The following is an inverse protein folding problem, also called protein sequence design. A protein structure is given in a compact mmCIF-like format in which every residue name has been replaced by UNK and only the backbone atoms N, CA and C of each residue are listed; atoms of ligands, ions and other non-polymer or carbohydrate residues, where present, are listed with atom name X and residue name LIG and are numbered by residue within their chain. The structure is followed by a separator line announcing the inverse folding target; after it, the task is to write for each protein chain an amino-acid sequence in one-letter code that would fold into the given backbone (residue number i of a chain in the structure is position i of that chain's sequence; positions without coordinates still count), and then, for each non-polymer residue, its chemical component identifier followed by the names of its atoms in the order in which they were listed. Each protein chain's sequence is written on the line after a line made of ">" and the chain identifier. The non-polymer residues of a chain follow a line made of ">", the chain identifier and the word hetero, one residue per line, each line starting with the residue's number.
data_IF_965225153697
#
_entry.id   IF_965225153697
#
_cell.length_a   1.000
_cell.length_b   1.000
_cell.length_c   1.000
_cell.angle_alpha   90.00
_cell.angle_beta   90.00
_cell.angle_gamma   90.00
#
_symmetry.space_group_name_H-M   'P 1'
#
loop_
_entity.id
_entity.type
_entity.pdbx_description
1 polymer ?
#
# COMPACT_ATOMS: atom_id res chain seq x y z
N UNK A 1 -17.86 2.03 1.18
CA UNK A 1 -17.84 3.47 0.44
C UNK A 1 -18.39 3.66 -0.95
N UNK A 2 -18.29 4.94 -1.06
CA UNK A 2 -18.35 5.43 -2.89
C UNK A 2 -16.78 5.22 -3.08
N UNK A 3 -16.59 5.03 -4.47
CA UNK A 3 -15.44 4.55 -4.77
C UNK A 3 -15.51 5.18 -6.11
N UNK A 4 -14.81 5.09 -7.53
CA UNK A 4 -14.24 5.87 -8.23
C UNK A 4 -15.83 5.82 -9.16
N UNK A 5 -16.01 7.21 -9.93
CA UNK A 5 -17.68 6.97 -10.39
C UNK A 5 -19.03 7.46 -9.61
N UNK A 6 -18.70 7.37 -8.30
CA UNK A 6 -19.71 6.68 -7.44
C UNK A 6 -20.18 6.12 -7.06
N UNK A 7 -19.23 4.50 -7.75
CA UNK A 7 -20.34 3.08 -7.50
C UNK A 7 -19.55 2.84 -6.12
N UNK A 8 -21.14 1.90 -4.99
CA UNK A 8 -20.71 2.07 -3.85
C UNK A 8 -19.95 -0.06 -3.85
N UNK A 9 -18.58 0.39 -2.86
CA UNK A 9 -17.74 -0.55 -3.15
C UNK A 9 -17.43 -1.02 -1.48
N UNK A 10 -17.38 -2.45 -1.26
CA UNK A 10 -16.46 -2.94 0.21
C UNK A 10 -15.22 -2.09 0.62
N UNK A 11 -15.05 -1.74 1.28
CA UNK A 11 -13.77 -1.39 2.45
C UNK A 11 -13.95 -2.11 3.76
N UNK A 12 -12.71 -1.88 4.12
CA UNK A 12 -12.01 -3.22 5.52
C UNK A 12 -11.21 -1.45 6.71
N UNK A 13 -12.14 -0.84 7.24
CA UNK A 13 -12.19 -0.21 8.71
C UNK A 13 -11.42 -0.98 9.50
N UNK A 14 -10.05 -0.72 10.08
CA UNK A 14 -9.85 -0.93 11.21
C UNK A 14 -9.12 0.44 12.21
N UNK A 15 -9.34 0.33 13.26
CA UNK A 15 -8.75 1.87 14.06
C UNK A 15 -9.02 1.53 15.37
N UNK A 16 -8.21 2.17 16.46
CA UNK A 16 -8.19 2.67 17.99
C UNK A 16 -9.16 3.01 18.17
N UNK A 17 -9.72 2.43 19.24
CA UNK A 17 -10.74 3.06 19.97
C UNK A 17 -10.66 3.91 20.55
N UNK A 18 -11.61 4.72 20.61
CA UNK A 18 -11.26 6.48 21.77
C UNK A 18 -10.17 7.09 21.91
N UNK A 19 -8.78 6.68 20.90
CA UNK A 19 -7.70 7.51 20.81
C UNK A 19 -7.85 8.88 19.66
N UNK A 20 -7.73 9.89 20.69
CA UNK A 20 -7.72 11.06 19.23
C UNK A 20 -5.96 10.91 18.33
N UNK A 21 -6.26 12.37 17.48
CA UNK A 21 -4.97 12.46 16.47
C UNK A 21 -4.37 11.08 15.81
N UNK A 22 -5.40 10.23 15.58
CA UNK A 22 -4.91 9.34 14.97
C UNK A 22 -4.66 9.49 13.53
N UNK A 23 -3.35 9.29 13.29
CA UNK A 23 -2.49 9.33 11.71
C UNK A 23 -3.57 7.99 11.03
N UNK A 24 -3.26 8.40 9.86
CA UNK A 24 -4.42 7.15 9.01
C UNK A 24 -3.25 6.21 7.81
N UNK A 25 -3.64 5.22 7.39
CA UNK A 25 -3.02 4.91 6.30
C UNK A 25 -4.05 4.12 4.92
N UNK A 26 -4.50 4.08 4.06
CA UNK A 26 -4.93 3.64 2.96
C UNK A 26 -3.75 2.38 2.53
N UNK A 27 -4.50 1.45 3.03
CA UNK A 27 -3.97 -0.37 2.27
C UNK A 27 -4.42 -0.59 1.10
N UNK A 28 -3.18 -0.80 0.33
CA UNK A 28 -3.20 -1.49 -1.16
C UNK A 28 -3.16 -2.85 -0.93
N UNK A 29 -4.45 -3.52 -1.41
CA UNK A 29 -3.95 -5.15 -1.06
C UNK A 29 -3.52 -5.75 -2.02
N UNK A 30 -3.02 -7.09 -1.86
CA UNK A 30 -1.96 -7.85 -2.93
C UNK A 30 -3.09 -9.12 -3.75
N UNK A 31 -2.59 -9.39 -4.56
CA UNK A 31 -3.21 -10.55 -5.30
C UNK A 31 -2.83 -11.53 -4.54
N UNK A 32 -4.01 -12.48 -4.18
CA UNK A 32 -5.46 -13.01 -4.43
C UNK A 32 -6.36 -11.48 -3.83
N UNK A 33 -5.32 -10.38 -3.49
CA UNK A 33 -6.95 -9.10 -2.74
C UNK A 33 -7.30 -9.04 -1.34
N UNK A 34 -8.46 -8.78 -1.31
CA UNK A 34 -9.07 -8.49 0.02
C UNK A 34 -9.45 -9.34 0.88
N UNK A 35 -8.57 -10.32 1.10
CA UNK A 35 -8.28 -11.54 1.90
C UNK A 35 -8.08 -11.30 3.39
N UNK A 36 -8.18 -12.72 4.32
CA UNK A 36 -7.60 -12.44 5.97
C UNK A 36 -6.13 -12.10 6.01
N UNK A 37 -5.46 -12.31 5.45
CA UNK A 37 -4.15 -11.67 5.23
C UNK A 37 -4.07 -10.43 5.24
N UNK A 38 -4.41 -9.78 4.42
CA UNK A 38 -4.52 -8.29 4.29
C UNK A 38 -5.09 -7.34 5.21
N UNK A 39 -6.46 -7.94 5.88
CA UNK A 39 -7.09 -7.96 6.68
C UNK A 39 -6.29 -7.77 8.25
N UNK A 40 -5.83 -8.69 7.88
CA UNK A 40 -4.86 -8.95 9.47
C UNK A 40 -3.88 -7.66 9.58
N UNK A 41 -3.20 -7.18 8.69
CA UNK A 41 -2.65 -6.07 8.50
C UNK A 41 -3.08 -5.05 8.55
N UNK A 42 -4.10 -4.73 8.47
CA UNK A 42 -4.92 -3.81 8.92
C UNK A 42 -5.19 -3.69 9.83
N UNK A 43 -4.95 -4.65 10.55
CA UNK A 43 -5.84 -4.56 12.33
C UNK A 43 -4.66 -4.31 12.75
N UNK A 44 -3.22 -5.02 12.70
CA UNK A 44 -1.84 -4.62 12.95
C UNK A 44 -1.42 -3.14 13.30
N UNK A 45 -1.86 -2.38 12.01
CA UNK A 45 -1.56 -0.93 12.00
C UNK A 45 -2.70 -0.15 13.02
N UNK A 46 -3.46 -0.67 13.43
CA UNK A 46 -4.50 0.00 14.43
C UNK A 46 -3.89 -0.49 15.72
N UNK A 47 -3.73 -1.60 15.79
CA UNK A 47 -2.86 -1.56 16.87
C UNK A 47 -1.94 -1.05 17.44
N UNK A 48 -1.13 -0.36 16.45
CA UNK A 48 0.23 0.68 16.71
C UNK A 48 -0.25 2.38 16.81
N UNK A 49 -1.65 2.13 16.44
CA UNK A 49 -2.13 3.52 16.51
C UNK A 49 -3.02 3.94 15.43
N UNK A 50 -2.49 3.54 14.31
CA UNK A 50 -3.09 4.65 13.09
C UNK A 50 -4.70 3.63 12.52
N UNK A 51 -5.47 4.20 12.26
CA UNK A 51 -6.72 4.31 11.12
C UNK A 51 -6.20 4.18 9.97
N UNK A 52 -6.83 2.65 9.64
CA UNK A 52 -6.49 1.89 8.03
C UNK A 52 -8.05 2.10 7.72
N UNK A 53 -7.87 2.35 6.42
CA UNK A 53 -8.86 1.80 5.56
C UNK A 53 -8.40 1.03 4.04
N UNK A 54 -9.04 -0.18 3.88
CA UNK A 54 -8.53 -0.84 2.62
C UNK A 54 -9.50 -0.53 1.36
N UNK A 55 -9.60 -0.13 0.47
CA UNK A 55 -10.77 -0.71 -0.63
C UNK A 55 -10.99 -1.92 -1.09
N UNK A 56 -11.48 -2.40 -1.06
CA UNK A 56 -11.63 -3.94 -2.20
C UNK A 56 -11.86 -3.26 -3.45
N UNK A 57 -10.29 -3.38 -4.61
CA UNK A 57 -10.28 -2.84 -5.69
C UNK A 57 -10.64 -3.82 -6.69
N UNK A 58 -10.95 -5.01 -6.12
CA UNK A 58 -11.42 -6.27 -6.98
C UNK A 58 -13.57 -6.56 -6.89
N UNK A 59 -13.67 -5.35 -5.98
CA UNK A 59 -15.42 -5.26 -5.79
C UNK A 59 -16.10 -5.44 -6.99
N UNK A 60 -16.30 -4.58 -7.86
CA UNK A 60 -16.86 -4.41 -9.41
C UNK A 60 -16.51 -5.78 -9.91
N UNK A 61 -15.52 -6.49 -10.44
CA UNK A 61 -15.51 -7.73 -10.56
C UNK A 61 -16.23 -8.61 -10.81
N UNK A 62 -16.34 -8.93 -9.54
CA UNK A 62 -17.06 -10.36 -8.74
C UNK A 62 -17.71 -9.98 -7.07
N UNK A 63 -18.81 -9.15 -7.02
CA UNK A 63 -19.66 -8.41 -5.71
C UNK A 63 -19.74 -9.72 -4.84
N UNK A 64 -19.28 -9.86 -3.99
CA UNK A 64 -19.31 -10.67 -2.62
C UNK A 64 -18.80 -12.19 -2.91
N UNK A 65 -17.92 -12.47 -3.78
CA UNK A 65 -17.20 -13.35 -4.16
C UNK A 65 -15.81 -13.92 -3.61
N UNK A 66 -15.80 -14.94 -3.11
CA UNK A 66 -14.16 -14.98 -2.72
C UNK A 66 -13.24 -14.44 -3.00
N UNK A 67 -12.45 -13.75 -2.02
CA UNK A 67 -11.29 -12.92 -3.13
C UNK A 67 -10.45 -13.04 -3.75
N UNK A 68 -10.20 -14.94 -4.00
CA UNK A 68 -9.03 -15.66 -5.12
C UNK A 68 -10.36 -15.52 -5.71
N UNK A 69 -11.37 -15.53 -6.58
CA UNK A 69 -12.45 -15.48 -7.16
C UNK A 69 -12.37 -14.01 -7.82
N UNK A 70 -12.59 -13.27 -7.10
CA UNK A 70 -12.49 -11.77 -6.94
C UNK A 70 -11.13 -11.24 -7.72
N UNK A 71 -10.31 -11.66 -7.51
CA UNK A 71 -8.52 -11.42 -8.26
C UNK A 71 -8.62 -12.56 -9.57
N UNK A 72 -9.53 -12.91 -9.83
CA UNK A 72 -9.70 -13.85 -10.97
C UNK A 72 -10.30 -13.12 -11.59
N UNK A 73 -11.22 -13.12 -11.56
CA UNK A 73 -12.07 -12.01 -12.61
C UNK A 73 -11.59 -10.71 -12.87
N UNK A 74 -10.86 -9.98 -11.81
CA UNK A 74 -10.20 -8.96 -12.47
C UNK A 74 -9.18 -9.06 -12.93
N UNK A 75 -8.11 -10.38 -13.21
CA UNK A 75 -7.11 -10.56 -13.98
C UNK A 75 -7.40 -11.01 -15.31
N UNK A 76 -8.77 -11.51 -15.86
CA UNK A 76 -9.47 -11.63 -16.60
C UNK A 76 -9.84 -10.77 -17.61
N UNK A 77 -9.93 -9.55 -17.09
CA UNK A 77 -10.74 -8.01 -17.40
C UNK A 77 -9.48 -7.35 -17.38
N UNK A 78 -8.32 -7.84 -17.52
CA UNK A 78 -7.39 -6.77 -17.62
C UNK A 78 -6.35 -6.23 -16.63
N UNK A 79 -7.00 -6.71 -14.91
CA UNK A 79 -6.42 -5.82 -13.91
C UNK A 79 -7.31 -4.58 -13.66
N UNK A 80 -7.33 -4.29 -12.54
CA UNK A 80 -7.66 -2.97 -12.05
C UNK A 80 -7.25 -1.77 -12.98
N UNK A 81 -7.83 -0.33 -13.68
CA UNK A 81 -7.16 0.50 -14.32
C UNK A 81 -6.72 1.49 -13.35
N UNK A 82 -5.93 2.19 -13.49
CA UNK A 82 -5.45 3.19 -12.92
C UNK A 82 -6.36 4.53 -12.34
N UNK A 83 -7.42 4.87 -13.15
CA UNK A 83 -8.36 5.85 -13.21
C UNK A 83 -9.11 5.03 -11.99
N UNK A 84 -9.61 3.85 -12.16
CA UNK A 84 -10.28 3.14 -11.34
C UNK A 84 -9.51 3.20 -9.58
N UNK A 85 -8.25 2.71 -9.77
CA UNK A 85 -7.49 2.72 -8.70
C UNK A 85 -7.11 4.44 -7.85
N UNK A 86 -6.85 5.30 -8.46
CA UNK A 86 -6.91 6.68 -8.49
C UNK A 86 -8.10 7.09 -7.23
N UNK A 87 -9.72 6.92 -8.45
CA UNK A 87 -10.96 6.92 -7.62
C UNK A 87 -11.01 6.67 -6.16
N UNK A 88 -10.55 5.06 -6.22
CA UNK A 88 -11.27 4.29 -5.04
C UNK A 88 -9.88 4.86 -3.98
N UNK A 89 -8.60 4.93 -4.08
CA UNK A 89 -7.85 5.01 -3.35
C UNK A 89 -8.23 6.91 -2.94
N UNK A 90 -8.53 7.73 -3.74
CA UNK A 90 -8.97 9.09 -3.31
C UNK A 90 -9.76 9.23 -2.31
N UNK A 91 -10.91 8.37 -2.49
CA UNK A 91 -12.04 8.66 -1.45
C UNK A 91 -11.49 8.20 -0.41
N UNK A 92 -10.97 6.97 -0.27
CA UNK A 92 -10.15 6.25 1.03
C UNK A 92 -9.65 7.29 1.73
N UNK A 93 -8.88 7.84 1.20
CA UNK A 93 -8.20 9.37 1.70
C UNK A 93 -9.03 10.19 1.95
N UNK A 94 -9.79 10.79 1.13
CA UNK A 94 -10.63 11.64 1.96
C UNK A 94 -11.90 10.95 3.09
N UNK A 95 -12.04 10.06 2.95
CA UNK A 95 -12.92 9.37 4.44
C UNK A 95 -11.82 9.40 5.18
N UNK A 96 -10.86 8.71 5.83
CA UNK A 96 -9.74 8.64 6.71
C UNK A 96 -9.21 10.48 6.82
N UNK A 97 -9.33 11.13 6.25
CA UNK A 97 -9.07 12.90 6.65
C UNK A 97 -10.24 13.12 7.12
N UNK A 98 -11.32 13.21 6.99
CA UNK A 98 -12.41 13.74 7.02
C UNK A 98 -12.97 13.10 8.88
N UNK A 99 -12.58 11.83 9.12
CA UNK A 99 -12.60 11.24 10.52
C UNK A 99 -12.54 11.96 11.95
N UNK A 100 -13.91 12.11 12.60
CA UNK A 100 -13.62 13.46 13.58
C UNK A 100 -11.95 13.00 14.63
N UNK A 101 -11.35 11.81 14.65
CA UNK A 101 -9.97 11.19 15.34
C UNK A 101 -9.16 11.48 14.90
N UNK A 102 -9.23 11.75 13.36
CA UNK A 102 -8.19 11.90 12.32
C UNK A 102 -7.42 13.10 12.72
N UNK A 103 -5.57 12.98 12.44
CA UNK A 103 -4.55 14.30 12.95
C UNK A 103 -4.91 14.35 11.17
N UNK A 104 -5.83 14.54 10.92
CA UNK A 104 -5.56 15.20 9.29
C UNK A 104 -4.27 14.06 8.11
N UNK A 105 -3.54 13.39 8.60
CA UNK A 105 -2.16 12.65 7.92
C UNK A 105 -2.94 11.90 7.67
N UNK A 106 -2.34 11.34 5.89
CA UNK A 106 -2.91 9.72 5.53
C UNK A 106 -1.36 9.28 4.62
N UNK A 107 -1.44 8.23 4.87
CA UNK A 107 -0.39 7.47 4.45
C UNK A 107 -0.75 6.93 3.45
N UNK A 108 -0.16 5.98 2.40
CA UNK A 108 -0.80 4.78 1.70
C UNK A 108 0.75 3.78 1.91
N UNK A 109 -0.27 2.60 1.82
CA UNK A 109 0.84 1.31 1.81
C UNK A 109 0.51 0.25 0.92
N UNK A 110 1.55 -0.40 0.27
CA UNK A 110 0.80 -1.46 -0.79
C UNK A 110 1.77 -2.73 -0.83
N UNK A 111 1.61 -3.89 -1.18
CA UNK A 111 1.76 -4.93 -0.93
C UNK A 111 1.79 -5.82 -2.19
N UNK A 112 2.74 -6.32 -3.05
CA UNK A 112 3.04 -7.10 -4.00
C UNK A 112 2.57 -6.11 -5.62
N UNK A 113 0.93 -6.13 -6.36
CA UNK A 113 0.33 -5.66 -6.84
C UNK A 113 -0.32 -4.49 -5.93
N UNK A 114 -0.50 -3.74 -5.18
CA UNK A 114 -0.39 -3.33 -4.18
C UNK A 114 0.81 -1.87 -4.04
N UNK A 115 1.78 -2.65 -4.32
CA UNK A 115 2.81 -1.56 -3.65
C UNK A 115 3.01 -0.79 -5.28
N UNK A 116 3.06 -1.45 -6.34
CA UNK A 116 2.93 -0.83 -7.88
C UNK A 116 1.63 0.44 -7.80
N UNK A 117 0.96 -0.15 -7.25
CA UNK A 117 -0.37 0.79 -6.82
C UNK A 117 0.11 1.83 -6.14
N UNK A 118 0.81 1.46 -4.71
CA UNK A 118 0.85 2.39 -4.16
C UNK A 118 1.87 3.24 -4.39
N UNK A 119 2.48 3.17 -5.58
CA UNK A 119 3.50 4.17 -6.16
C UNK A 119 2.72 4.97 -6.78
N UNK A 120 1.54 4.36 -7.87
CA UNK A 120 1.18 5.40 -8.54
C UNK A 120 -0.06 6.35 -7.60
N UNK A 121 -0.76 6.13 -6.68
CA UNK A 121 -1.24 7.02 -5.79
C UNK A 121 -0.37 8.15 -4.97
N UNK A 122 1.09 7.83 -4.93
CA UNK A 122 2.02 8.54 -4.41
C UNK A 122 2.18 9.91 -5.66
N UNK A 123 2.26 8.95 -7.03
CA UNK A 123 2.70 10.10 -7.86
C UNK A 123 1.28 11.20 -8.09
N UNK A 124 0.01 10.74 -7.99
CA UNK A 124 -0.63 11.48 -8.85
C UNK A 124 -1.82 11.64 -7.35
N UNK A 125 -1.77 11.23 -5.96
CA UNK A 125 -2.75 11.94 -5.19
C UNK A 125 -1.79 12.69 -4.07
N UNK A 126 -2.68 13.41 -3.39
CA UNK A 126 -1.96 14.14 -2.19
C UNK A 126 -2.23 12.95 -1.20
N UNK A 127 -1.18 12.55 -0.68
CA UNK A 127 -0.40 11.92 0.38
C UNK A 127 0.45 12.13 1.35
N UNK A 128 0.72 12.17 2.33
CA UNK A 128 1.76 12.56 3.24
C UNK A 128 2.93 11.46 3.59
N UNK A 129 2.82 10.43 2.93
CA UNK A 129 3.72 9.50 2.56
C UNK A 129 3.47 8.07 2.01
N UNK A 130 4.71 7.51 1.47
CA UNK A 130 4.04 6.37 1.12
C UNK A 130 5.11 5.10 0.97
N UNK A 131 4.30 3.92 1.14
CA UNK A 131 5.51 2.85 1.25
C UNK A 131 4.77 2.05 0.52
N UNK A 132 5.61 1.18 -0.24
CA UNK A 132 6.40 0.43 -1.46
C UNK A 132 6.95 -1.07 -1.38
N UNK A 133 5.87 -2.06 -0.71
CA UNK A 133 6.38 -3.45 -0.59
C UNK A 133 6.52 -4.50 -1.82
N UNK A 134 7.68 -4.68 -2.08
CA UNK A 134 8.05 -5.37 -3.47
C UNK A 134 7.03 -4.86 -4.31
N UNK A 135 7.11 -3.97 -4.95
CA UNK A 135 5.85 -3.89 -6.19
C UNK A 135 6.23 -3.67 -7.29
N UNK A 136 6.51 -4.81 -8.45
CA UNK A 136 6.74 -4.85 -9.65
C UNK A 136 6.35 -4.37 -10.27
N UNK A 137 6.76 -3.90 -11.67
CA UNK A 137 6.16 -3.01 -12.90
C UNK A 137 6.23 -1.31 -12.57
N UNK A 138 6.76 -0.85 -11.52
CA UNK A 138 6.37 0.76 -11.31
C UNK A 138 7.26 0.92 -12.31
N UNK A 139 6.61 2.34 -12.84
CA UNK A 139 7.20 3.48 -13.92
C UNK A 139 8.45 4.14 -12.88
N UNK A 140 8.89 4.41 -13.41
CA UNK A 140 10.04 5.13 -13.00
C UNK A 140 9.96 6.25 -13.28
N UNK A 141 9.51 6.97 -14.04
CA UNK A 141 8.95 7.92 -14.78
C UNK A 141 8.06 8.90 -13.70
N UNK A 142 7.66 8.41 -13.11
CA UNK A 142 6.17 8.72 -12.09
C UNK A 142 6.75 9.41 -11.41
N UNK A 143 7.87 9.12 -10.74
CA UNK A 143 8.37 9.25 -9.54
C UNK A 143 9.15 11.39 -9.43
N UNK A 144 9.20 11.90 -10.65
CA UNK A 144 9.32 13.43 -11.18
C UNK A 144 7.21 13.78 -10.39
N UNK A 145 6.38 12.84 -10.51
CA UNK A 145 5.49 13.72 -9.84
C UNK A 145 4.96 12.92 -8.28
N UNK A 146 6.09 12.22 -7.66
CA UNK A 146 6.08 12.33 -6.36
C UNK A 146 5.76 13.87 -5.41
N UNK A 147 5.25 13.80 -4.39
CA UNK A 147 5.21 15.15 -3.73
C UNK A 147 5.84 14.45 -1.62
N UNK A 148 5.85 13.50 -1.87
CA UNK A 148 5.42 12.79 -0.30
C UNK A 148 7.24 12.22 -0.12
N UNK A 149 7.42 11.82 1.22
CA UNK A 149 8.07 10.48 1.55
C UNK A 149 8.01 9.18 1.11
N UNK A 150 9.17 8.71 0.64
CA UNK A 150 8.28 6.88 0.09
C UNK A 150 9.58 6.38 0.73
N UNK A 151 9.12 5.06 1.00
CA UNK A 151 10.21 4.23 2.06
C UNK A 151 9.68 2.71 1.04
N UNK A 152 10.90 2.49 0.44
CA UNK A 152 10.68 1.10 -0.40
C UNK A 152 11.35 -0.26 0.30
N UNK A 153 10.35 -1.23 0.41
CA UNK A 153 11.08 -2.85 0.98
C UNK A 153 11.01 -3.48 0.07
N UNK A 154 12.33 -4.19 -0.83
CA UNK A 154 12.20 -5.18 -1.41
C UNK A 154 13.16 -6.46 -1.58
N UNK A 155 13.05 -7.34 -2.15
CA UNK A 155 13.91 -8.57 -1.91
C UNK A 155 14.43 -8.84 -2.80
N UNK A 156 16.15 -8.88 -2.22
CA UNK A 156 16.81 -9.16 -3.63
C UNK A 156 16.70 -10.31 -4.77
N UNK A 157 16.34 -11.06 -4.14
CA UNK A 157 15.56 -12.78 -5.17
C UNK A 157 14.47 -12.74 -5.78
N UNK A 158 13.85 -11.26 -5.42
CA UNK A 158 12.67 -11.14 -6.71
C UNK A 158 13.14 -11.06 -8.04
N UNK A 159 11.99 -11.46 -8.69
CA UNK A 159 12.05 -11.65 -10.12
C UNK A 159 11.10 -9.96 -10.60
N UNK A 160 10.45 -10.10 -10.04
CA UNK A 160 9.30 -8.48 -10.46
C UNK A 160 9.06 -8.00 -9.00
N UNK A 161 9.26 -6.87 -8.35
CA UNK A 161 10.67 -5.89 -9.37
C UNK A 161 11.46 -6.66 -8.84
N UNK A 162 12.47 -7.09 -9.98
CA UNK A 162 14.27 -7.41 -10.31
C UNK A 162 15.15 -6.21 -9.41
N UNK A 163 15.78 -6.44 -9.09
CA UNK A 163 17.25 -5.55 -8.88
C UNK A 163 17.16 -4.60 -9.10
N UNK A 164 17.35 -4.63 -10.73
CA UNK A 164 17.85 -3.76 -11.85
C UNK A 164 16.71 -2.88 -11.99
N UNK A 165 15.24 -3.50 -12.26
CA UNK A 165 14.19 -2.65 -11.43
C UNK A 165 14.25 -1.41 -10.35
N UNK A 166 14.60 -1.87 -8.90
CA UNK A 166 14.63 -1.61 -7.97
C UNK A 166 15.43 -0.11 -8.06
N UNK A 167 16.79 -0.59 -8.87
CA UNK A 167 18.10 0.19 -9.14
C UNK A 167 17.46 1.25 -9.80
N UNK A 168 16.20 1.18 -10.70
CA UNK A 168 16.06 2.36 -12.05
C UNK A 168 14.60 3.41 -11.14
N UNK A 169 14.17 2.75 -10.38
CA UNK A 169 13.31 3.34 -9.49
C UNK A 169 13.72 4.17 -8.09
N UNK A 170 14.66 3.78 -7.60
CA UNK A 170 15.95 4.77 -7.20
C UNK A 170 16.60 5.66 -7.55
N UNK A 171 17.40 5.34 -8.87
CA UNK A 171 17.80 6.69 -9.50
C UNK A 171 16.45 7.68 -10.17
N UNK A 172 15.58 7.27 -10.56
CA UNK A 172 14.55 8.10 -10.52
C UNK A 172 14.23 8.97 -9.48
N UNK A 173 13.98 8.65 -8.26
CA UNK A 173 13.65 9.53 -7.26
C UNK A 173 14.98 10.33 -6.67
N UNK A 174 15.88 9.84 -6.91
CA UNK A 174 17.63 10.86 -6.81
C UNK A 174 17.64 11.86 -7.50
N UNK A 175 16.89 11.39 -9.14
CA UNK A 175 17.24 12.22 -10.19
C UNK A 175 16.68 13.14 -10.31
N UNK A 176 15.52 12.90 -9.15
CA UNK A 176 14.22 14.00 -8.95
C UNK A 176 14.33 14.83 -7.56
N UNK A 177 15.41 14.30 -7.35
CA UNK A 177 15.69 14.67 -5.65
C UNK A 177 14.40 15.01 -4.34
N UNK A 178 14.09 13.74 -4.79
CA UNK A 178 12.77 13.33 -3.89
C UNK A 178 13.15 12.56 -2.38
N UNK A 179 12.40 12.89 -1.67
CA UNK A 179 13.06 12.45 -0.44
C UNK A 179 12.80 11.01 -0.07
N UNK A 180 13.37 9.40 -0.22
CA UNK A 180 13.34 8.39 0.20
C UNK A 180 13.99 7.32 0.58
N UNK A 181 14.03 6.28 1.33
CA UNK A 181 14.96 5.34 2.31
C UNK A 181 14.46 4.15 1.17
N UNK A 182 15.23 3.26 0.59
CA UNK A 182 14.83 2.05 0.05
C UNK A 182 15.97 0.67 0.81
N UNK A 183 15.00 -0.18 1.65
CA UNK A 183 16.07 -1.51 2.16
C UNK A 183 15.62 -2.15 1.49
N UNK A 184 16.84 -3.20 0.55
CA UNK A 184 16.87 -4.53 0.33
C UNK A 184 17.33 -5.42 1.03
N UNK A 185 16.63 -6.93 1.04
CA UNK A 185 16.91 -7.72 1.61
C UNK A 185 17.60 -9.02 0.81
N UNK A 186 18.56 -9.20 0.94
CA UNK A 186 19.24 -10.46 0.54
C UNK A 186 18.71 -11.79 1.58
N UNK A 187 18.21 -12.76 0.06
CA UNK A 187 17.60 -14.06 0.75
C UNK A 187 15.74 -13.79 0.75
N UNK A 188 15.62 -12.85 0.40
CA UNK A 188 14.06 -12.38 0.54
C UNK A 188 13.74 -12.37 -1.47
N UNK A 189 12.36 -12.91 -1.52
CA UNK A 189 11.46 -12.62 -2.72
C UNK A 189 10.65 -11.81 -2.78
N UNK A 190 9.47 -11.78 -3.64
CA UNK A 190 8.20 -11.24 -3.66
C UNK A 190 7.62 -12.20 -2.24
N UNK A 191 6.78 -10.95 -1.61
CA UNK A 191 5.70 -11.36 -0.78
C UNK A 191 6.49 -12.08 0.53
N UNK A 192 7.31 -11.42 0.74
CA UNK A 192 8.32 -11.76 2.29
C UNK A 192 7.46 -11.65 3.90
N UNK A 193 6.56 -10.54 3.00
CA UNK A 193 5.60 -10.38 4.35
C UNK A 193 4.66 -11.32 4.33
N UNK A 194 4.29 -11.94 3.97
CA UNK A 194 3.18 -12.95 3.86
C UNK A 194 3.21 -14.29 4.94
N UNK A 195 3.24 -14.25 5.99
CA UNK A 195 3.44 -15.33 6.99
C UNK A 195 2.81 -16.69 7.00
N UNK A 196 1.76 -16.49 6.28
CA UNK A 196 1.10 -17.72 5.48
C UNK A 196 1.77 -18.34 3.95
N UNK A 197 2.22 -17.77 3.64
CA UNK A 197 3.13 -18.39 2.62
C UNK A 197 4.51 -18.75 2.52
N UNK A 198 4.91 -19.80 2.29
CA UNK A 198 6.17 -20.72 1.56
C UNK A 198 7.15 -19.53 1.27
N UNK A 199 6.53 -17.59 0.89
CA UNK A 199 7.81 -16.64 0.71
C UNK A 199 8.37 -15.94 1.70
N UNK A 200 7.78 -16.27 2.77
CA UNK A 200 7.49 -15.37 4.22
C UNK A 200 9.17 -15.31 4.61
N UNK A 201 9.25 -14.73 4.79
CA UNK A 201 10.69 -14.72 5.30
C UNK A 201 10.97 -13.74 6.79
N UNK A 202 11.29 -14.39 8.00
CA UNK A 202 11.06 -13.93 9.11
C UNK A 202 12.31 -12.54 9.55
N UNK A 203 13.22 -12.36 8.77
CA UNK A 203 14.46 -11.38 9.43
C UNK A 203 13.76 -10.12 8.60
N UNK A 204 13.17 -10.25 7.14
CA UNK A 204 13.32 -9.52 6.25
C UNK A 204 12.03 -8.63 6.70
N UNK A 205 10.87 -9.59 6.81
CA UNK A 205 9.56 -9.07 7.31
C UNK A 205 9.59 -8.00 9.09
N UNK A 206 10.33 -8.44 9.96
CA UNK A 206 10.54 -7.82 11.04
C UNK A 206 11.24 -6.56 10.99
N UNK A 207 12.21 -6.40 10.50
CA UNK A 207 12.88 -5.56 9.81
C UNK A 207 12.10 -4.28 9.18
N UNK A 208 11.61 -4.76 7.72
CA UNK A 208 10.59 -3.89 6.96
C UNK A 208 9.66 -3.59 8.55
N UNK A 209 8.88 -4.46 9.17
CA UNK A 209 7.93 -3.21 9.65
C UNK A 209 8.68 -2.48 10.78
N UNK A 210 9.93 -2.75 11.31
CA UNK A 210 10.59 -1.30 12.12
C UNK A 210 10.47 -0.51 10.70
N UNK A 211 11.11 -0.13 10.05
CA UNK A 211 10.82 0.54 8.80
C UNK A 211 9.64 0.74 8.69
N UNK A 212 8.47 0.38 8.45
CA UNK A 212 7.30 0.96 8.37
C UNK A 212 6.55 2.15 9.52
N UNK A 213 6.97 1.36 11.03
CA UNK A 213 6.92 2.06 12.13
C UNK A 213 7.35 3.51 12.04
N UNK A 214 9.01 3.42 11.81
CA UNK A 214 9.91 4.47 11.63
C UNK A 214 9.16 5.63 11.18
N UNK A 215 8.92 5.48 9.91
CA UNK A 215 8.78 5.76 8.75
C UNK A 215 7.75 6.68 9.08
N UNK A 216 6.54 6.44 9.21
CA UNK A 216 5.37 6.42 9.57
C UNK A 216 5.37 7.04 10.90
N UNK A 217 5.89 6.87 12.01
CA UNK A 217 6.09 7.84 13.19
C UNK A 217 6.30 9.05 12.70
N UNK A 218 7.55 8.95 11.88
CA UNK A 218 8.49 10.67 11.47
C UNK A 218 7.12 11.27 10.43
N UNK A 219 6.73 10.60 9.78
CA UNK A 219 5.93 11.78 8.96
C UNK A 219 4.31 11.82 9.21
N UNK A 220 4.03 10.88 9.28
CA UNK A 220 2.41 10.65 9.81
C UNK A 220 2.10 11.38 11.22
N UNK A 221 3.07 11.09 12.15
CA UNK A 221 3.02 11.28 13.86
C UNK A 221 2.18 10.37 14.77
N UNK A 222 1.99 8.93 14.12
CA UNK A 222 2.31 7.29 14.97
C UNK A 222 3.39 7.47 16.08
N UNK A 223 2.91 7.01 17.36
CA UNK A 223 3.80 6.41 18.24
C UNK A 223 4.98 4.79 18.10
#
# INVERSE_FOLDING_TARGET
>A
MNGAGGDEIEAYLSAPLDAPDQPSVVVLHHMPGYDRATKEIARTFAAYGYATLMPNLHHRYAPGAKPGDAAAAARDAGGVPDDQLLGDAGAAIELLRARPSSNGKVGVIGYCSGGRQSWIVASALDVDAAVVCYGGRSDPELARSIRCPVLGLFGNEDQSPSPADVDALEAALKENGKTYSFHRYDGAGNAFFSVDRPMYDLDAARDGWKQIWSFYGEHLGGR
#
